data_IF_467321423906
#
_entry.id   IF_467321423906
#
_cell.length_a   1.000
_cell.length_b   1.000
_cell.length_c   1.000
_cell.angle_alpha   90.00
_cell.angle_beta   90.00
_cell.angle_gamma   90.00
#
_symmetry.space_group_name_H-M   'P 1'
#
loop_
_entity.id
_entity.type
_entity.pdbx_description
1 polymer ?
#
# COMPACT_ATOMS: atom_id res chain seq x y z
N UNK A 1 14.04 3.97 17.82
CA UNK A 1 15.12 3.33 18.71
C UNK A 1 15.45 1.44 19.23
N UNK A 2 14.33 1.14 19.90
CA UNK A 2 14.41 -0.25 19.76
C UNK A 2 15.02 -0.90 18.27
N UNK A 3 13.90 -0.56 17.72
CA UNK A 3 14.20 -1.35 15.85
C UNK A 3 15.66 -1.37 16.03
N UNK A 4 16.33 0.46 15.86
CA UNK A 4 17.99 0.00 15.82
C UNK A 4 18.77 -1.00 16.91
N UNK A 5 18.56 -0.74 18.09
CA UNK A 5 19.16 -2.02 19.13
C UNK A 5 18.47 -3.57 18.92
N UNK A 6 17.68 -3.27 18.29
CA UNK A 6 17.00 -5.23 18.08
C UNK A 6 17.54 -5.39 16.69
N UNK A 7 17.89 -4.74 15.77
CA UNK A 7 18.05 -5.19 14.53
C UNK A 7 16.94 -5.02 13.89
N UNK A 8 15.98 -4.38 13.89
CA UNK A 8 14.75 -4.92 13.34
C UNK A 8 14.78 -3.93 12.02
N UNK A 9 14.68 -3.76 10.90
CA UNK A 9 14.50 -3.21 9.49
C UNK A 9 12.97 -2.62 9.32
N UNK A 10 13.00 -1.07 9.46
CA UNK A 10 11.98 -0.49 9.07
C UNK A 10 11.19 -0.04 7.81
N UNK A 11 10.23 -0.15 7.66
CA UNK A 11 9.54 0.77 6.49
C UNK A 11 8.86 2.20 7.28
N UNK A 12 9.47 3.32 6.89
CA UNK A 12 8.97 4.08 7.97
C UNK A 12 7.53 4.93 7.08
N UNK A 13 6.36 5.00 6.92
CA UNK A 13 5.72 5.26 6.75
C UNK A 13 4.72 6.85 7.04
N UNK A 14 4.03 7.53 6.39
CA UNK A 14 3.49 8.72 6.81
C UNK A 14 2.07 8.43 7.24
N UNK A 15 1.31 9.27 7.53
CA UNK A 15 0.15 8.45 8.20
C UNK A 15 -1.04 8.77 6.95
N UNK A 16 -0.58 9.12 5.87
CA UNK A 16 -1.47 9.07 5.09
C UNK A 16 -2.49 7.85 4.62
N UNK A 17 -2.82 7.49 5.68
CA UNK A 17 -4.16 6.52 4.94
C UNK A 17 -5.80 6.98 4.66
N UNK A 18 -5.75 6.72 3.50
CA UNK A 18 -7.93 6.47 3.52
C UNK A 18 -7.55 7.73 2.13
N UNK A 19 -6.36 8.36 1.72
CA UNK A 19 -6.32 8.74 0.30
C UNK A 19 -6.84 8.58 -0.72
N UNK A 20 -8.50 7.87 -0.26
CA UNK A 20 -9.04 6.93 -1.28
C UNK A 20 -10.38 7.79 -0.80
N UNK A 21 -11.34 8.54 -2.02
CA UNK A 21 -12.50 8.46 -1.54
C UNK A 21 -13.75 7.86 -1.67
N UNK A 22 -12.88 6.65 -2.47
CA UNK A 22 -13.80 5.51 -3.35
C UNK A 22 -13.56 4.36 -1.57
N UNK A 23 -12.30 4.46 -1.13
CA UNK A 23 -12.22 3.08 0.23
C UNK A 23 -13.90 3.40 1.14
N UNK A 24 -13.54 1.70 1.34
CA UNK A 24 -15.15 2.05 2.70
C UNK A 24 -16.61 1.78 1.70
N UNK A 25 -16.45 1.65 0.53
CA UNK A 25 -18.09 1.92 -0.23
C UNK A 25 -19.02 2.57 0.51
N UNK A 26 -18.37 3.91 -0.02
CA UNK A 26 -18.78 5.22 0.49
C UNK A 26 -20.11 5.48 -0.42
N UNK A 27 -21.50 5.45 0.64
CA UNK A 27 -22.48 5.11 0.46
C UNK A 27 -23.13 6.36 -0.77
N UNK A 28 -22.92 6.15 -1.99
CA UNK A 28 -23.62 7.01 -3.23
C UNK A 28 -24.74 7.35 -3.11
N UNK A 29 -25.63 8.42 -2.15
CA UNK A 29 -27.24 8.77 -2.45
C UNK A 29 -27.48 9.39 -3.11
N UNK A 30 -27.06 9.02 -4.69
CA UNK A 30 -27.57 9.05 -6.21
C UNK A 30 -26.65 10.57 -6.97
N UNK A 31 -25.46 10.77 -5.98
CA UNK A 31 -24.95 11.99 -6.87
C UNK A 31 -23.85 11.52 -7.54
N UNK A 32 -23.11 12.48 -8.35
CA UNK A 32 -21.91 12.35 -9.20
C UNK A 32 -20.71 11.47 -8.30
N UNK A 33 -19.93 10.52 -8.85
CA UNK A 33 -18.80 10.25 -8.00
C UNK A 33 -17.72 11.24 -8.01
N UNK A 34 -17.28 11.93 -7.07
CA UNK A 34 -15.98 12.84 -7.13
C UNK A 34 -14.94 12.23 -7.10
N UNK A 35 -13.79 11.91 -8.37
CA UNK A 35 -12.76 11.81 -8.06
C UNK A 35 -11.71 12.09 -7.02
N UNK A 36 -11.05 10.75 -6.44
CA UNK A 36 -9.88 11.08 -5.32
C UNK A 36 -9.48 12.61 -5.49
N UNK A 37 -8.34 12.86 -6.70
CA UNK A 37 -7.68 14.02 -6.89
C UNK A 37 -8.36 14.69 -7.68
N UNK A 38 -9.87 14.84 -8.19
CA UNK A 38 -10.30 16.25 -8.59
C UNK A 38 -10.05 17.65 -7.90
N UNK A 39 -9.70 18.21 -8.81
CA UNK A 39 -8.84 19.65 -8.72
C UNK A 39 -9.91 20.66 -7.70
N UNK A 40 -11.42 20.52 -7.48
CA UNK A 40 -12.03 21.35 -6.94
C UNK A 40 -12.88 20.08 -5.92
N UNK A 41 -13.43 19.49 -5.88
CA UNK A 41 -13.83 18.84 -4.86
C UNK A 41 -13.10 17.51 -4.38
N UNK A 42 -12.31 17.16 -4.71
CA UNK A 42 -11.04 15.89 -4.00
C UNK A 42 -10.58 16.18 -3.45
N UNK A 43 -9.78 15.69 -2.84
CA UNK A 43 -8.60 15.66 -1.71
C UNK A 43 -7.53 17.10 -1.74
N UNK A 44 -7.63 17.99 -1.15
CA UNK A 44 -7.02 19.27 -0.96
C UNK A 44 -5.60 19.41 -0.12
N UNK A 45 -5.04 18.05 0.10
CA UNK A 45 -4.64 17.71 1.16
C UNK A 45 -2.62 17.61 0.95
N UNK A 46 -2.79 18.36 -0.61
CA UNK A 46 -1.15 17.68 -0.65
C UNK A 46 -0.41 18.69 -0.45
N UNK A 47 -0.09 19.74 -0.14
CA UNK A 47 0.89 20.85 0.80
C UNK A 47 1.13 20.19 2.63
N UNK A 48 -0.20 20.08 2.64
CA UNK A 48 -0.32 19.30 4.15
C UNK A 48 0.73 18.02 4.21
N UNK A 49 0.32 16.99 3.18
CA UNK A 49 1.27 16.15 2.74
C UNK A 49 2.60 16.00 2.55
N UNK A 50 2.82 17.11 1.98
CA UNK A 50 4.32 17.25 1.86
C UNK A 50 5.08 17.95 3.33
N UNK A 51 4.17 18.56 4.21
CA UNK A 51 4.75 19.23 5.44
C UNK A 51 4.82 17.44 6.44
N UNK A 52 3.72 16.64 6.25
CA UNK A 52 4.35 15.00 6.50
C UNK A 52 5.25 14.29 6.58
N UNK A 53 5.41 14.88 4.93
CA UNK A 53 6.72 13.66 4.64
C UNK A 53 7.79 14.31 5.04
N UNK A 54 8.00 15.84 5.18
CA UNK A 54 9.46 16.58 5.67
C UNK A 54 9.60 16.28 7.08
N UNK A 55 8.43 16.11 7.90
CA UNK A 55 8.81 15.76 9.28
C UNK A 55 9.34 14.28 9.39
N UNK A 56 8.55 13.21 9.36
CA UNK A 56 8.66 12.04 8.92
C UNK A 56 10.39 11.73 8.91
N UNK A 57 10.76 12.25 7.61
CA UNK A 57 12.16 12.03 7.18
C UNK A 57 12.64 13.33 8.57
N UNK A 58 12.78 14.28 8.56
CA UNK A 58 13.76 15.05 9.39
C UNK A 58 13.57 14.17 10.54
N UNK A 59 12.82 13.84 11.57
CA UNK A 59 12.90 12.86 12.77
C UNK A 59 13.41 11.37 12.62
N UNK A 60 13.57 11.06 11.54
CA UNK A 60 13.48 9.27 11.45
C UNK A 60 15.27 9.12 10.77
N UNK A 61 15.74 10.51 9.62
CA UNK A 61 16.54 9.80 8.71
C UNK A 61 17.75 8.92 9.28
N UNK A 62 18.15 9.98 10.62
CA UNK A 62 19.12 9.30 11.68
C UNK A 62 19.39 7.75 12.17
N UNK A 63 18.23 6.99 12.11
CA UNK A 63 17.99 5.64 12.85
C UNK A 63 18.50 4.73 11.55
N UNK A 64 19.08 4.13 11.91
CA UNK A 64 19.87 2.87 11.02
C UNK A 64 18.60 1.87 10.55
N UNK A 65 17.67 1.71 11.62
CA UNK A 65 16.95 0.42 11.24
C UNK A 65 15.68 1.13 9.60
N UNK A 66 15.73 2.42 9.65
CA UNK A 66 14.92 2.92 8.27
C UNK A 66 15.33 2.67 6.96
N UNK A 67 15.09 2.04 6.34
CA UNK A 67 15.81 1.65 5.22
C UNK A 67 14.94 1.90 4.21
N UNK A 68 13.53 2.46 3.97
CA UNK A 68 12.79 2.63 3.13
C UNK A 68 11.76 4.07 3.45
N UNK A 69 10.87 4.86 3.12
CA UNK A 69 10.15 5.10 2.85
C UNK A 69 8.85 5.12 2.31
N UNK A 70 7.66 5.55 3.20
CA UNK A 70 5.96 4.99 2.27
C UNK A 70 5.82 5.57 2.60
N UNK A 71 5.07 6.76 1.20
CA UNK A 71 4.23 7.77 1.21
C UNK A 71 2.80 7.76 1.46
N UNK A 72 2.47 6.69 1.41
CA UNK A 72 0.85 6.19 2.00
C UNK A 72 0.80 4.83 2.14
N UNK A 73 -0.68 4.58 2.55
CA UNK A 73 -1.28 2.97 2.79
C UNK A 73 -2.00 3.44 1.85
N UNK A 74 -2.62 2.08 1.10
CA UNK A 74 -3.93 1.94 0.36
C UNK A 74 -4.40 3.26 -0.20
N UNK A 75 -3.85 4.03 -1.10
CA UNK A 75 -4.22 5.31 -1.63
C UNK A 75 -5.26 4.69 -2.83
N UNK A 76 -6.21 5.91 -3.45
CA UNK A 76 -6.81 5.87 -4.60
C UNK A 76 -5.62 6.10 -6.03
N UNK A 77 -4.52 5.13 -5.97
CA UNK A 77 -3.26 5.46 -6.84
C UNK A 77 -3.59 5.19 -8.30
N UNK A 78 -4.66 4.11 -8.71
CA UNK A 78 -4.96 4.44 -10.05
C UNK A 78 -6.25 5.53 -10.24
N UNK A 79 -6.33 6.49 -9.44
CA UNK A 79 -7.10 7.43 -10.20
C UNK A 79 -6.61 8.61 -10.74
N UNK A 80 -7.63 9.18 -12.02
CA UNK A 80 -6.98 10.06 -12.31
C UNK A 80 -6.49 11.20 -11.65
N UNK A 81 -5.63 11.73 -11.67
CA UNK A 81 -4.43 12.75 -10.89
C UNK A 81 -3.75 12.34 -9.96
N UNK A 82 -3.93 10.92 -9.79
CA UNK A 82 -2.50 10.58 -8.45
C UNK A 82 -1.71 10.37 -8.79
N UNK A 83 -1.12 10.00 -9.84
CA UNK A 83 0.57 10.44 -10.49
C UNK A 83 0.75 11.91 -10.35
N UNK A 84 -0.12 12.93 -10.44
CA UNK A 84 0.25 14.86 -10.43
C UNK A 84 -0.09 14.79 -8.69
N UNK A 85 -0.75 14.03 -7.71
CA UNK A 85 -0.53 14.15 -6.37
C UNK A 85 0.82 13.86 -5.94
N UNK A 86 0.96 12.30 -5.95
CA UNK A 86 2.17 11.62 -5.41
C UNK A 86 3.39 11.96 -6.30
N UNK A 87 3.64 12.23 -7.13
CA UNK A 87 4.90 12.80 -7.88
C UNK A 87 5.88 14.02 -6.94
N UNK A 88 4.68 15.07 -6.57
CA UNK A 88 6.06 15.59 -6.10
C UNK A 88 6.64 15.51 -4.74
N UNK A 89 5.31 14.63 -3.87
CA UNK A 89 6.01 13.91 -2.60
C UNK A 89 7.12 13.07 -2.40
N UNK A 90 7.57 11.82 -3.47
CA UNK A 90 8.26 11.29 -3.93
C UNK A 90 9.22 12.22 -4.14
N UNK A 91 9.44 13.43 -4.97
CA UNK A 91 10.59 13.77 -5.34
C UNK A 91 11.03 14.23 -4.40
N UNK A 92 10.19 15.47 -3.63
CA UNK A 92 10.25 16.04 -2.24
C UNK A 92 11.29 14.77 -1.10
N UNK A 93 10.90 13.58 -0.70
CA UNK A 93 11.59 12.50 -0.36
C UNK A 93 12.71 12.19 -0.57
N UNK A 94 12.97 12.18 -1.64
CA UNK A 94 14.28 12.02 -2.40
C UNK A 94 15.03 13.02 -2.28
N UNK A 95 14.41 13.97 -2.40
CA UNK A 95 15.21 15.34 -2.07
C UNK A 95 16.37 15.49 -0.96
N UNK A 96 15.17 15.79 0.03
CA UNK A 96 15.35 15.83 1.60
C UNK A 96 16.38 14.53 2.25
N UNK A 97 16.09 13.46 2.15
CA UNK A 97 16.62 12.40 2.71
C UNK A 97 18.17 12.15 2.35
N UNK A 98 19.34 12.63 3.11
CA UNK A 98 20.79 12.72 2.26
C UNK A 98 21.08 11.24 2.20
N UNK A 99 20.36 10.56 2.32
CA UNK A 99 20.61 8.78 2.36
C UNK A 99 20.30 8.28 0.91
N UNK A 100 19.97 9.11 0.67
CA UNK A 100 18.94 8.59 -0.75
C UNK A 100 17.88 7.26 -0.93
N UNK A 101 17.40 6.94 0.51
CA UNK A 101 16.58 5.36 0.97
C UNK A 101 15.49 5.33 -0.90
N UNK A 102 15.30 4.50 -0.70
CA UNK A 102 14.16 4.05 -1.88
C UNK A 102 13.28 4.40 -1.20
N UNK A 103 12.01 5.18 -2.21
CA UNK A 103 10.70 5.54 -1.87
C UNK A 103 9.79 4.25 -2.34
N UNK A 104 8.54 4.13 -1.61
CA UNK A 104 7.46 3.07 -2.15
C UNK A 104 6.32 4.48 -1.92
N UNK A 105 5.01 3.74 -2.04
CA UNK A 105 3.66 3.92 -1.14
C UNK A 105 3.06 2.40 -1.93
N UNK A 106 2.40 2.12 -0.84
CA UNK A 106 1.74 0.58 -0.51
C UNK A 106 -0.10 0.41 -1.51
N UNK A 107 0.61 -0.55 -2.58
CA UNK A 107 -1.05 -0.12 -3.48
C UNK A 107 -2.02 -1.26 -2.64
N UNK A 108 -2.98 -0.86 -2.82
CA UNK A 108 -4.15 -0.96 -2.46
C UNK A 108 -4.95 -2.74 -3.41
N UNK A 109 -5.50 -3.61 -2.90
CA UNK A 109 -6.01 -4.58 -3.65
C UNK A 109 -7.15 -4.12 -4.80
N UNK A 110 -6.83 -4.79 -5.83
CA UNK A 110 -7.53 -4.14 -6.71
C UNK A 110 -7.45 -3.12 -7.62
N UNK A 111 -6.09 -2.54 -7.56
CA UNK A 111 -5.06 -1.82 -8.61
C UNK A 111 -4.14 -2.98 -9.22
N UNK A 112 -3.67 -2.63 -10.52
CA UNK A 112 -3.17 -3.55 -11.47
C UNK A 112 -1.70 -2.54 -11.98
N UNK A 113 -0.38 -3.50 -12.56
CA UNK A 113 0.77 -2.34 -12.98
C UNK A 113 0.20 -1.25 -14.00
N UNK A 114 -0.38 -1.77 -14.72
CA UNK A 114 -0.82 -0.73 -15.93
C UNK A 114 -1.43 0.61 -15.29
N UNK A 115 -2.25 0.71 -14.74
CA UNK A 115 -3.04 1.76 -14.22
C UNK A 115 -2.62 2.50 -12.73
N UNK A 116 -1.50 1.90 -12.09
CA UNK A 116 -1.29 1.68 -10.59
C UNK A 116 -0.14 2.93 -11.18
N UNK A 117 -0.13 3.88 -10.04
CA UNK A 117 0.97 5.28 -10.32
C UNK A 117 1.83 4.90 -9.48
N UNK A 118 2.42 3.87 -8.51
CA UNK A 118 3.29 3.13 -7.65
C UNK A 118 3.94 2.81 -8.90
N UNK A 119 3.58 1.93 -10.00
CA UNK A 119 4.65 1.61 -11.20
C UNK A 119 5.77 2.33 -11.67
N UNK A 120 5.10 3.72 -12.02
CA UNK A 120 6.12 4.48 -12.40
C UNK A 120 7.02 5.30 -11.26
N UNK A 121 6.43 5.50 -9.64
CA UNK A 121 7.10 6.25 -8.71
C UNK A 121 7.90 5.69 -7.60
N UNK A 122 7.32 4.41 -7.61
CA UNK A 122 8.08 3.15 -6.43
C UNK A 122 8.99 3.40 -6.83
N UNK A 123 10.66 2.95 -5.76
CA UNK A 123 11.78 1.89 -6.26
C UNK A 123 11.24 1.03 -6.18
N UNK A 124 10.44 0.38 -5.06
CA UNK A 124 10.10 -1.12 -5.09
C UNK A 124 8.56 -0.76 -4.77
N UNK A 125 8.00 -2.19 -5.15
CA UNK A 125 6.63 -2.33 -5.30
C UNK A 125 6.15 -2.95 -4.27
N UNK A 126 5.20 -1.73 -3.19
CA UNK A 126 4.61 -2.40 -1.98
C UNK A 126 2.90 -2.76 -2.45
N UNK A 127 2.72 -4.03 -2.37
CA UNK A 127 1.11 -4.72 -2.39
C UNK A 127 0.76 -4.88 -0.99
N UNK A 128 -0.56 -4.46 -0.99
CA UNK A 128 -1.42 -5.15 0.21
C UNK A 128 -2.38 -6.52 -0.76
N UNK A 129 -2.62 -7.54 -0.65
CA UNK A 129 -2.81 -8.49 -1.39
C UNK A 129 -3.49 -9.31 -0.49
N UNK A 130 -4.67 -10.12 -0.31
CA UNK A 130 -5.59 -10.87 0.22
C UNK A 130 -6.22 -11.76 -0.59
N UNK A 131 -5.58 -11.89 -1.19
CA UNK A 131 -5.94 -13.28 -2.18
C UNK A 131 -6.38 -14.61 -0.94
N UNK A 132 -7.70 -15.08 -1.11
CA UNK A 132 -8.14 -16.47 -0.40
C UNK A 132 -8.45 -15.34 0.77
N UNK A 133 -8.74 -14.47 0.99
CA UNK A 133 -9.67 -13.28 2.28
C UNK A 133 -10.52 -12.58 1.67
N UNK A 134 -10.01 -11.39 1.41
CA UNK A 134 -11.15 -10.67 0.77
C UNK A 134 -11.62 -10.77 -0.86
N UNK A 135 -10.06 -11.40 -1.47
CA UNK A 135 -10.34 -12.18 -3.52
C UNK A 135 -10.33 -13.11 -3.36
N UNK A 136 -11.71 -14.02 -3.83
CA UNK A 136 -11.41 -15.53 -4.25
C UNK A 136 -11.59 -16.44 -3.32
N UNK A 137 -11.53 -16.36 -2.11
CA UNK A 137 -11.96 -16.72 -1.07
C UNK A 137 -13.54 -17.63 -1.04
N UNK A 138 -13.43 -18.62 -0.58
CA UNK A 138 -12.20 -19.79 0.65
C UNK A 138 -12.13 -20.11 -1.07
N UNK A 139 -12.22 -20.31 -2.59
CA UNK A 139 -11.47 -20.68 -3.03
C UNK A 139 -10.38 -20.42 -3.43
N UNK A 140 -9.23 -21.28 -2.55
CA UNK A 140 -7.69 -20.57 -2.53
C UNK A 140 -6.80 -21.44 -3.96
N UNK A 141 -7.51 -22.13 -4.95
CA UNK A 141 -7.11 -22.46 -5.88
C UNK A 141 -7.26 -21.64 -7.12
N UNK A 142 -8.07 -20.52 -7.07
CA UNK A 142 -8.58 -19.77 -8.06
C UNK A 142 -7.63 -18.70 -7.08
N UNK A 143 -7.63 -18.65 -6.11
CA UNK A 143 -6.90 -17.35 -5.29
C UNK A 143 -5.19 -17.17 -5.73
N UNK A 144 -4.69 -18.75 -5.52
CA UNK A 144 -3.36 -18.96 -5.73
C UNK A 144 -2.94 -18.45 -7.40
N UNK A 145 -4.12 -19.09 -8.84
CA UNK A 145 -3.85 -18.32 -9.48
C UNK A 145 -4.10 -16.85 -10.15
N UNK A 146 -4.61 -16.84 -9.48
CA UNK A 146 -5.23 -14.91 -8.93
C UNK A 146 -3.89 -13.99 -9.37
N UNK A 147 -3.37 -14.37 -7.94
CA UNK A 147 -2.21 -13.94 -7.48
C UNK A 147 -0.69 -14.19 -7.97
N UNK A 148 -0.87 -15.45 -8.17
CA UNK A 148 0.49 -15.64 -9.38
C UNK A 148 0.77 -14.84 -10.58
N UNK A 149 -0.81 -15.12 -11.40
CA UNK A 149 -1.06 -13.59 -12.41
C UNK A 149 -0.18 -12.14 -12.10
N UNK A 150 -0.90 -11.98 -10.96
CA UNK A 150 -0.82 -10.42 -10.89
C UNK A 150 0.38 -10.37 -10.56
N UNK A 151 1.02 -11.11 -9.81
CA UNK A 151 2.63 -11.19 -9.50
C UNK A 151 3.14 -11.39 -10.60
N UNK A 152 2.81 -12.19 -11.64
CA UNK A 152 3.94 -12.13 -13.00
C UNK A 152 3.37 -10.54 -14.10
N UNK A 153 2.47 -9.88 -13.34
CA UNK A 153 1.99 -8.70 -14.57
C UNK A 153 2.91 -7.51 -13.64
N UNK A 154 3.16 -7.73 -12.38
CA UNK A 154 4.36 -6.93 -11.34
C UNK A 154 5.81 -7.01 -12.04
N UNK A 155 5.75 -8.20 -12.00
CA UNK A 155 7.52 -8.54 -12.22
C UNK A 155 7.98 -7.71 -13.73
N UNK A 156 6.94 -7.72 -14.74
CA UNK A 156 7.12 -6.66 -16.31
C UNK A 156 7.68 -6.01 -15.83
N UNK A 157 7.60 -5.24 -14.68
CA UNK A 157 8.29 -3.85 -14.54
C UNK A 157 9.69 -3.62 -14.09
N UNK A 158 10.51 -4.98 -14.08
CA UNK A 158 11.77 -4.91 -13.60
C UNK A 158 11.97 -4.19 -12.24
N UNK A 159 10.80 -4.12 -11.44
CA UNK A 159 10.97 -3.52 -10.20
C UNK A 159 11.10 -4.13 -8.62
N UNK A 160 11.77 -4.66 -7.57
CA UNK A 160 11.34 -5.05 -6.47
C UNK A 160 9.84 -5.50 -6.39
N UNK A 161 9.75 -6.42 -5.75
CA UNK A 161 8.24 -6.66 -5.42
C UNK A 161 7.91 -6.96 -4.18
N UNK A 162 7.54 -6.68 -2.75
CA UNK A 162 7.06 -6.92 -1.64
C UNK A 162 5.29 -7.06 -1.54
N UNK A 163 5.04 -7.81 -0.39
CA UNK A 163 4.20 -7.65 -0.02
C UNK A 163 4.02 -6.83 1.30
N UNK A 164 3.52 -6.00 2.06
CA UNK A 164 3.16 -5.30 2.58
C UNK A 164 2.06 -5.78 3.67
N UNK A 165 1.24 -6.37 3.60
CA UNK A 165 0.02 -6.76 4.01
C UNK A 165 -0.63 -8.34 2.78
N UNK A 166 -0.78 -9.40 3.86
CA UNK A 166 -1.42 -10.29 3.39
C UNK A 166 -1.77 -11.59 4.46
N UNK A 167 -2.48 -12.22 3.98
CA UNK A 167 -3.18 -13.37 4.98
C UNK A 167 -4.42 -13.40 5.02
N UNK A 168 -5.09 -13.99 6.03
CA UNK A 168 -6.09 -14.19 6.79
C UNK A 168 -6.90 -14.00 7.69
N UNK A 169 -7.61 -13.62 8.39
CA UNK A 169 -8.31 -13.36 9.75
C UNK A 169 -8.47 -14.85 10.20
N UNK A 170 -8.34 -15.13 12.16
CA UNK A 170 -8.69 -16.17 12.26
C UNK A 170 -9.46 -15.87 13.75
N UNK A 171 -9.65 -16.88 14.50
CA UNK A 171 -10.28 -16.32 15.66
C UNK A 171 -9.07 -17.78 16.06
N UNK A 172 -8.55 -17.17 17.45
CA UNK A 172 -7.85 -17.54 18.34
C UNK A 172 -7.93 -19.26 18.75
N UNK A 173 -8.29 -20.11 18.57
CA UNK A 173 -8.41 -21.41 18.98
C UNK A 173 -9.30 -21.99 18.51
N UNK A 174 -10.30 -21.23 17.31
CA UNK A 174 -10.90 -22.22 16.63
C UNK A 174 -10.13 -22.89 15.25
N UNK A 175 -11.14 -24.54 15.74
CA UNK A 175 -10.02 -25.44 15.07
C UNK A 175 -10.86 -25.97 14.04
N UNK A 176 -11.03 -26.47 12.86
CA UNK A 176 -11.92 -27.58 12.25
C UNK A 176 -11.05 -28.67 11.35
N UNK A 177 -11.57 -29.58 10.88
CA UNK A 177 -11.32 -31.11 10.13
C UNK A 177 -10.95 -30.68 8.54
N UNK A 178 -11.35 -29.74 8.81
CA UNK A 178 -11.28 -28.86 6.87
C UNK A 178 -10.84 -27.34 7.25
N UNK A 179 -9.63 -26.99 6.07
CA UNK A 179 -9.84 -25.59 6.26
C UNK A 179 -11.12 -24.67 6.14
N UNK A 180 -11.37 -24.34 6.86
CA UNK A 180 -13.19 -23.23 6.46
C UNK A 180 -12.55 -21.67 7.24
N UNK A 181 -13.00 -20.71 6.22
CA UNK A 181 -12.34 -19.54 6.58
C UNK A 181 -12.93 -19.29 8.81
N UNK A 182 -11.75 -18.33 9.26
CA UNK A 182 -11.83 -17.73 10.41
C UNK A 182 -10.71 -18.84 11.18
N UNK A 183 -10.54 -20.41 10.73
CA UNK A 183 -9.98 -21.33 11.16
C UNK A 183 -8.48 -21.11 11.51
N UNK A 184 -7.83 -21.70 12.30
CA UNK A 184 -6.26 -21.59 12.36
C UNK A 184 -5.82 -22.37 10.85
N UNK A 185 -6.51 -23.49 10.91
CA UNK A 185 -6.19 -23.90 9.74
C UNK A 185 -6.03 -23.48 8.30
N UNK A 186 -7.00 -22.57 8.25
CA UNK A 186 -7.47 -21.74 6.67
C UNK A 186 -6.22 -20.59 6.69
N UNK A 187 -5.73 -20.16 7.92
CA UNK A 187 -5.02 -19.01 7.79
C UNK A 187 -3.17 -19.68 7.72
N UNK A 188 -3.26 -21.22 8.00
CA UNK A 188 -2.10 -21.71 7.63
C UNK A 188 -2.05 -21.94 6.13
N UNK A 189 -2.61 -22.44 5.56
CA UNK A 189 -2.99 -22.65 3.99
C UNK A 189 -2.66 -21.76 2.85
#
# INVERSE_FOLDING_TARGET
RLCDEEGIVVIDETTAVGVNLQFGGGANFGGERIGTFDKEHGVQTQEHHKDVVRDLISRDKNHACVVMWSIANEPDSAAEGAYDYFKPLFDLAKEIDPQKRPCTLVSVQGTTADTDCSSKLSDVICLNRYYGWYFGGPDLEISEKGLRKELSDWGKLGKPVMFTEYGADTVSGLHDTTSVMYTEEYQVE
#
